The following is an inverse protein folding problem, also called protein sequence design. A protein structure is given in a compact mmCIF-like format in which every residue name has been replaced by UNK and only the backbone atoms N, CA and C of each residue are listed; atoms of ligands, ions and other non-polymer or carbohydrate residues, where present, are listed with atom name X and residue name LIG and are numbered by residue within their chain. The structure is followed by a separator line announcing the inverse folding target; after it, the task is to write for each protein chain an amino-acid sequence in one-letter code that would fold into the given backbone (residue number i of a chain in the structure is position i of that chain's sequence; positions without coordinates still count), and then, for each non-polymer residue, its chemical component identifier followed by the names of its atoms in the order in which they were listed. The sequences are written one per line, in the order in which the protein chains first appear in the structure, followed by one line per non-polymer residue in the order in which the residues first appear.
data_IF_712480022550
#
_entry.id   IF_712480022550
#
_cell.length_a   1.000
_cell.length_b   1.000
_cell.length_c   1.000
_cell.angle_alpha   90.00
_cell.angle_beta   90.00
_cell.angle_gamma   90.00
#
_symmetry.space_group_name_H-M   'P 1'
#
loop_
_entity.id
_entity.type
_entity.pdbx_description
1 polymer ?
#
# COMPACT_ATOMS: atom_id res chain seq x y z
N UNK A 1 39.30 36.08 12.60
CA UNK A 1 37.70 35.39 12.39
C UNK A 1 37.75 34.20 11.90
N UNK A 2 37.30 33.04 12.43
CA UNK A 2 37.57 31.98 11.81
C UNK A 2 35.56 31.89 11.89
N UNK A 3 35.27 31.84 10.44
CA UNK A 3 33.51 31.95 10.12
C UNK A 3 33.24 30.57 10.56
N UNK A 4 32.46 30.01 11.35
CA UNK A 4 31.93 29.10 11.69
C UNK A 4 31.14 28.57 10.33
N UNK A 5 31.48 27.94 9.10
CA UNK A 5 31.01 27.40 8.32
C UNK A 5 29.47 27.13 8.49
N UNK A 6 28.43 27.05 9.08
CA UNK A 6 27.49 25.85 9.21
C UNK A 6 27.79 24.94 8.18
N UNK A 7 27.93 23.83 8.38
CA UNK A 7 27.70 22.38 7.29
C UNK A 7 26.30 22.40 7.23
N UNK A 8 25.64 22.88 6.20
CA UNK A 8 24.55 22.68 5.06
C UNK A 8 24.14 21.66 5.58
N UNK A 9 23.16 21.01 6.15
CA UNK A 9 22.58 20.19 6.74
C UNK A 9 22.18 19.09 5.44
N UNK A 10 22.38 17.86 5.16
CA UNK A 10 22.32 17.07 4.54
C UNK A 10 20.81 16.38 4.43
N UNK A 11 20.34 16.39 2.87
CA UNK A 11 19.06 16.67 2.95
C UNK A 11 18.77 14.89 1.95
N UNK A 12 17.30 14.52 2.47
CA UNK A 12 16.63 13.18 1.91
C UNK A 12 15.83 14.01 1.62
N UNK A 13 15.29 13.76 -0.19
CA UNK A 13 14.19 13.66 -0.57
C UNK A 13 13.16 12.64 -0.78
N UNK A 14 11.83 12.92 -0.07
CA UNK A 14 10.93 11.78 -0.24
C UNK A 14 9.92 12.30 -1.27
N UNK A 15 9.71 11.24 -2.25
CA UNK A 15 9.05 11.64 -3.49
C UNK A 15 7.79 10.41 -3.29
N UNK A 16 6.25 10.90 -2.87
CA UNK A 16 4.95 10.49 -2.35
C UNK A 16 4.15 10.46 -3.64
N UNK A 17 3.82 9.13 -4.14
CA UNK A 17 2.85 9.07 -5.38
C UNK A 17 1.56 9.30 -5.44
N UNK A 18 0.90 9.46 -4.05
CA UNK A 18 -0.32 9.85 -3.66
C UNK A 18 -0.12 11.83 -3.23
N UNK A 19 -0.82 12.27 -3.49
CA UNK A 19 -1.47 13.23 -3.05
C UNK A 19 -1.38 13.44 -1.58
N UNK A 20 -1.06 15.05 -0.85
CA UNK A 20 -1.09 14.86 0.25
C UNK A 20 -2.83 14.43 0.88
N UNK A 21 -3.94 14.61 0.29
CA UNK A 21 -4.91 14.79 0.83
C UNK A 21 -5.18 13.72 0.71
N UNK A 22 -5.00 12.58 -0.62
CA UNK A 22 -5.00 10.91 -0.86
C UNK A 22 -4.31 10.40 0.21
N UNK A 23 -3.38 10.65 0.94
CA UNK A 23 -2.56 9.76 2.12
C UNK A 23 -3.03 9.86 3.31
N UNK A 24 -4.44 10.85 3.60
CA UNK A 24 -5.01 10.73 4.55
C UNK A 24 -6.67 10.16 4.04
N UNK A 25 -6.45 9.42 3.26
CA UNK A 25 -7.55 8.07 2.78
C UNK A 25 -7.43 7.08 3.38
N UNK A 26 -5.86 6.98 2.92
CA UNK A 26 -5.13 5.45 3.31
C UNK A 26 -3.75 5.82 4.66
N UNK A 27 -3.88 5.00 5.11
CA UNK A 27 -2.69 5.69 6.28
C UNK A 27 -1.56 4.91 6.07
N UNK A 28 -2.17 4.03 5.20
CA UNK A 28 -0.75 2.91 4.85
C UNK A 28 0.43 3.41 3.87
N UNK A 29 0.43 4.20 3.34
CA UNK A 29 1.59 5.32 2.40
C UNK A 29 2.11 6.35 4.02
N UNK A 30 1.26 7.27 4.67
CA UNK A 30 1.65 8.37 5.66
C UNK A 30 2.03 6.96 6.76
N UNK A 31 1.91 5.98 6.93
CA UNK A 31 2.98 4.98 7.98
C UNK A 31 4.20 4.83 7.35
N UNK A 32 4.56 4.45 6.07
CA UNK A 32 5.77 4.20 5.31
C UNK A 32 6.34 5.51 5.51
N UNK A 33 6.17 6.54 5.06
CA UNK A 33 6.90 8.17 5.10
C UNK A 33 7.46 8.26 6.63
N UNK A 34 6.42 8.49 7.43
CA UNK A 34 6.83 8.56 9.00
C UNK A 34 7.90 7.69 9.95
N UNK A 35 7.94 6.46 8.79
CA UNK A 35 9.00 5.16 9.26
C UNK A 35 10.01 6.16 8.67
N UNK A 36 10.26 6.64 7.39
CA UNK A 36 11.24 7.42 6.85
C UNK A 36 11.47 8.39 7.80
N UNK A 37 10.82 9.04 8.14
CA UNK A 37 11.22 11.10 8.60
C UNK A 37 11.73 10.27 10.11
N UNK A 38 11.24 9.76 10.92
CA UNK A 38 11.47 8.37 12.24
C UNK A 38 13.12 8.48 11.79
N UNK A 39 13.17 8.05 11.36
CA UNK A 39 14.65 6.63 11.32
C UNK A 39 15.90 8.31 9.68
N UNK A 40 15.44 8.80 9.19
CA UNK A 40 16.03 10.03 8.51
C UNK A 40 16.56 10.69 10.08
N UNK A 41 15.90 10.98 11.34
CA UNK A 41 16.43 11.76 12.20
C UNK A 41 17.21 11.29 13.17
N UNK A 42 17.08 10.12 13.06
CA UNK A 42 18.62 8.86 13.72
C UNK A 42 19.49 9.34 13.13
N UNK A 43 19.62 9.49 11.88
CA UNK A 43 21.30 9.53 10.92
C UNK A 43 20.97 11.33 10.73
N UNK A 44 20.55 12.56 11.37
CA UNK A 44 20.71 13.50 11.47
C UNK A 44 20.49 14.34 10.45
N UNK A 45 19.56 13.94 9.29
CA UNK A 45 19.43 14.38 8.03
C UNK A 45 18.18 15.16 7.93
N UNK A 46 17.61 16.10 7.41
CA UNK A 46 16.56 16.87 6.78
C UNK A 46 16.52 16.56 5.87
N UNK A 47 14.04 16.70 5.69
CA UNK A 47 13.43 15.88 4.96
C UNK A 47 13.11 17.08 3.89
N UNK A 48 12.97 16.50 2.72
CA UNK A 48 12.25 17.47 1.71
C UNK A 48 10.80 16.69 1.15
N UNK A 49 10.00 16.84 0.58
CA UNK A 49 8.71 16.06 0.34
C UNK A 49 8.15 16.87 -0.88
N UNK A 50 7.83 16.11 -2.00
CA UNK A 50 7.14 16.27 -2.83
C UNK A 50 6.29 15.12 -3.17
N UNK A 51 5.36 15.63 -3.16
CA UNK A 51 3.73 14.67 -3.40
C UNK A 51 2.79 14.92 -4.67
N UNK A 52 2.68 13.72 -5.23
CA UNK A 52 2.03 13.78 -6.42
C UNK A 52 2.82 14.89 -7.68
N UNK A 53 4.37 14.82 -7.43
CA UNK A 53 5.33 15.70 -8.04
C UNK A 53 6.83 15.28 -8.23
N UNK A 54 7.18 15.52 -9.10
CA UNK A 54 8.87 14.76 -9.32
C UNK A 54 9.56 16.31 -9.88
N UNK A 55 10.66 16.71 -9.18
CA UNK A 55 11.32 17.62 -9.20
C UNK A 55 12.24 17.75 -10.14
N UNK A 56 12.54 19.24 -10.87
CA UNK A 56 12.69 19.10 -12.23
C UNK A 56 14.54 18.36 -12.07
N UNK A 57 15.05 19.01 -10.74
CA UNK A 57 16.37 19.11 -10.47
C UNK A 57 16.21 19.22 -9.13
N UNK A 58 17.24 18.80 -7.93
CA UNK A 58 17.55 18.79 -6.82
C UNK A 58 18.95 19.27 -6.69
N UNK A 59 19.09 20.40 -5.09
CA UNK A 59 19.93 21.20 -4.51
C UNK A 59 21.54 19.67 -4.69
N UNK A 60 22.74 20.30 -3.79
CA UNK A 60 24.06 19.46 -4.37
C UNK A 60 23.75 19.00 -2.71
N UNK A 61 23.10 19.71 -1.65
CA UNK A 61 22.85 19.15 -0.50
C UNK A 61 21.90 17.89 -0.27
N UNK A 62 21.06 17.61 -1.37
CA UNK A 62 20.17 16.54 -1.56
C UNK A 62 21.35 15.06 -1.65
N UNK A 63 21.37 14.01 -0.78
CA UNK A 63 22.01 13.04 -1.05
C UNK A 63 21.39 11.70 -1.13
N UNK A 64 20.41 11.63 -1.26
CA UNK A 64 19.49 10.78 -1.55
C UNK A 64 18.12 10.74 -2.08
N UNK A 65 17.56 9.62 -2.39
CA UNK A 65 15.83 9.99 -2.62
C UNK A 65 14.93 8.18 -2.33
N UNK A 66 13.96 8.74 -1.49
CA UNK A 66 13.02 7.57 -1.54
C UNK A 66 12.07 7.93 -2.27
N UNK A 67 11.20 6.97 -2.70
CA UNK A 67 10.55 6.84 -3.86
C UNK A 67 9.17 5.79 -3.40
N UNK A 68 8.16 6.45 -2.75
CA UNK A 68 6.82 5.87 -2.41
C UNK A 68 5.74 5.80 -3.12
N UNK A 69 5.31 4.15 -3.71
CA UNK A 69 4.55 3.95 -3.97
C UNK A 69 4.80 3.74 -5.70
N UNK A 70 3.66 3.89 -6.44
CA UNK A 70 3.37 2.90 -7.74
C UNK A 70 4.39 4.13 -8.91
N UNK A 71 4.94 3.96 -9.52
CA UNK A 71 5.33 4.88 -10.80
C UNK A 71 5.63 3.87 -12.15
N UNK A 72 5.17 4.97 -13.09
CA UNK A 72 5.37 4.57 -14.33
C UNK A 72 6.51 4.62 -14.87
N UNK A 73 7.21 3.65 -15.66
CA UNK A 73 8.46 3.66 -17.00
C UNK A 73 8.88 4.74 -16.68
N UNK A 74 7.85 5.83 -17.45
CA UNK A 74 8.46 7.24 -17.67
C UNK A 74 8.72 7.67 -16.29
N UNK A 75 8.29 7.82 -15.48
CA UNK A 75 8.33 8.30 -14.39
C UNK A 75 9.64 8.40 -13.68
N UNK A 76 10.14 6.59 -13.98
CA UNK A 76 11.22 6.00 -13.35
C UNK A 76 12.40 6.85 -13.84
N UNK A 77 12.27 6.58 -15.12
CA UNK A 77 13.15 7.67 -16.39
C UNK A 77 13.25 8.72 -15.31
N UNK A 78 12.68 9.63 -15.38
CA UNK A 78 12.43 11.08 -15.17
C UNK A 78 13.31 10.78 -13.65
N UNK A 79 12.86 10.24 -12.67
CA UNK A 79 13.44 9.94 -11.24
C UNK A 79 14.84 9.83 -11.55
N UNK A 80 15.41 9.04 -12.48
CA UNK A 80 16.99 8.67 -12.61
C UNK A 80 17.50 9.91 -13.01
N UNK A 81 17.04 10.90 -13.90
CA UNK A 81 17.76 12.17 -14.34
C UNK A 81 17.67 13.38 -13.46
N UNK A 82 17.22 12.67 -11.68
CA UNK A 82 17.76 13.58 -10.63
C UNK A 82 19.27 13.05 -10.22
N UNK A 83 19.86 12.02 -10.91
CA UNK A 83 21.19 11.69 -10.77
C UNK A 83 21.69 11.65 -8.77
N UNK A 84 20.79 11.20 -8.51
CA UNK A 84 20.56 10.72 -6.77
C UNK A 84 20.29 9.19 -6.55
N UNK A 85 21.40 8.29 -5.75
CA UNK A 85 20.64 7.20 -5.48
C UNK A 85 19.61 7.55 -4.58
N UNK A 86 18.70 5.81 -5.94
CA UNK A 86 17.29 6.08 -5.37
C UNK A 86 16.77 4.99 -4.56
N UNK A 87 15.91 4.72 -3.52
CA UNK A 87 15.37 3.63 -3.11
C UNK A 87 13.81 3.10 -3.36
N UNK A 88 13.35 2.61 -3.48
CA UNK A 88 11.35 2.78 -4.13
C UNK A 88 11.31 1.87 -2.80
N UNK A 89 9.98 2.33 -2.21
CA UNK A 89 9.06 1.47 -1.44
C UNK A 89 7.90 1.40 -2.16
N UNK A 90 7.06 -0.14 -1.71
CA UNK A 90 6.27 -0.56 -2.34
C UNK A 90 6.15 -0.56 -3.53
N UNK A 91 7.21 -0.57 -4.30
CA UNK A 91 7.01 -1.07 -5.63
C UNK A 91 8.53 -2.24 -5.89
N UNK A 92 8.12 -3.21 -6.69
CA UNK A 92 8.93 -3.74 -6.81
C UNK A 92 9.77 -3.57 -8.54
N UNK A 93 10.68 -3.15 -8.20
CA UNK A 93 11.84 -1.85 -9.27
C UNK A 93 12.91 -2.95 -9.31
N UNK A 94 13.45 -3.92 -8.63
CA UNK A 94 14.82 -4.76 -9.00
C UNK A 94 14.92 -5.07 -10.06
N UNK A 95 13.58 -5.59 -11.36
CA UNK A 95 13.88 -5.25 -12.87
C UNK A 95 14.29 -4.11 -13.58
N UNK A 96 14.29 -3.19 -12.63
CA UNK A 96 14.70 -1.90 -13.46
C UNK A 96 16.08 -1.29 -12.79
N UNK A 97 17.04 -2.17 -12.23
CA UNK A 97 17.87 -1.84 -11.57
C UNK A 97 17.98 -0.57 -10.17
N UNK A 98 16.83 -0.69 -9.76
CA UNK A 98 16.75 0.04 -8.07
C UNK A 98 16.49 -0.66 -7.09
N UNK A 99 17.47 -0.82 -5.89
CA UNK A 99 16.77 -0.80 -4.71
C UNK A 99 15.49 -1.11 -4.14
N UNK A 100 14.66 -1.70 -3.77
CA UNK A 100 13.02 -1.37 -3.24
C UNK A 100 13.06 -2.33 -1.59
N UNK A 101 12.24 -1.38 -1.19
CA UNK A 101 10.86 -2.56 0.66
C UNK A 101 10.05 -2.34 -0.30
N UNK A 102 9.26 -3.89 -0.68
CA UNK A 102 7.89 -4.59 -0.75
C UNK A 102 7.40 -5.77 0.13
N UNK A 103 5.51 -5.24 0.19
CA UNK A 103 5.45 -6.15 0.73
C UNK A 103 5.42 -7.88 -0.03
N UNK A 104 5.38 -8.66 0.93
CA UNK A 104 5.24 -10.02 0.49
C UNK A 104 3.58 -10.84 0.44
N UNK A 105 3.13 -10.27 -0.62
CA UNK A 105 1.82 -10.55 -0.86
C UNK A 105 1.31 -11.98 -1.16
N UNK A 106 1.65 -12.73 -1.77
CA UNK A 106 1.60 -14.23 -1.62
C UNK A 106 1.24 -14.68 -0.56
N UNK A 107 2.19 -15.16 0.22
CA UNK A 107 1.99 -15.27 1.47
C UNK A 107 1.26 -14.92 2.44
N UNK A 108 0.96 -13.35 2.34
CA UNK A 108 0.07 -12.77 3.22
C UNK A 108 -1.32 -13.18 3.16
N UNK A 109 -1.97 -12.85 1.72
CA UNK A 109 -3.12 -13.52 1.05
C UNK A 109 -3.08 -14.98 1.55
N UNK A 110 -2.66 -15.45 1.21
CA UNK A 110 -2.55 -16.97 1.42
C UNK A 110 -3.08 -17.28 2.47
N UNK A 111 -2.09 -16.93 3.88
CA UNK A 111 -2.57 -16.52 5.42
C UNK A 111 -3.98 -16.38 5.50
N UNK A 112 -4.68 -15.09 4.70
CA UNK A 112 -5.65 -14.63 4.98
C UNK A 112 -7.38 -15.76 4.47
N UNK A 113 -6.60 -16.39 3.51
CA UNK A 113 -8.06 -17.24 2.86
C UNK A 113 -7.48 -18.78 3.47
N UNK A 114 -6.73 -18.97 3.72
CA UNK A 114 -6.46 -20.32 4.68
C UNK A 114 -6.86 -20.13 6.01
N UNK A 115 -7.11 -18.98 6.55
CA UNK A 115 -8.00 -18.52 8.08
C UNK A 115 -9.10 -18.60 7.24
N UNK A 116 -9.65 -18.27 6.69
CA UNK A 116 -11.29 -18.01 6.24
C UNK A 116 -11.48 -19.92 6.13
N UNK A 117 -10.86 -19.91 5.40
CA UNK A 117 -11.03 -21.76 5.08
C UNK A 117 -10.95 -22.77 6.26
N UNK A 118 -10.13 -22.34 7.19
CA UNK A 118 -10.01 -23.04 8.92
C UNK A 118 -11.33 -22.91 9.07
N UNK A 119 -12.44 -21.19 9.45
CA UNK A 119 -13.32 -21.32 9.85
C UNK A 119 -14.49 -21.58 9.58
N UNK A 120 -14.28 -22.28 8.17
CA UNK A 120 -15.49 -23.44 7.22
C UNK A 120 -15.90 -22.40 6.19
N UNK A 121 -15.89 -20.98 5.98
CA UNK A 121 -15.92 -20.80 4.84
C UNK A 121 -15.52 -21.95 3.43
N UNK A 122 -17.08 -22.06 2.75
CA UNK A 122 -16.57 -22.42 1.54
C UNK A 122 -16.22 -22.07 0.58
N UNK A 123 -17.23 -21.21 0.18
CA UNK A 123 -17.15 -19.76 -0.67
C UNK A 123 -16.20 -18.25 0.08
N UNK A 124 -15.54 -17.83 -0.92
CA UNK A 124 -14.50 -16.32 -0.84
C UNK A 124 -14.56 -15.71 -1.75
N UNK A 125 -15.23 -14.29 -1.12
CA UNK A 125 -15.01 -13.26 -2.70
C UNK A 125 -14.07 -12.49 -2.20
N UNK A 126 -13.44 -11.32 -3.34
CA UNK A 126 -12.78 -10.26 -3.37
C UNK A 126 -13.37 -9.45 -3.36
N UNK A 127 -12.73 -7.91 -2.21
CA UNK A 127 -13.36 -6.77 -2.79
C UNK A 127 -11.81 -6.14 -3.07
N UNK A 128 -12.06 -5.83 -4.21
CA UNK A 128 -10.47 -4.76 -4.98
C UNK A 128 -10.86 -3.55 -5.24
N UNK A 129 -9.84 -3.09 -5.66
CA UNK A 129 -9.41 -1.75 -5.87
C UNK A 129 -8.30 -1.55 -7.66
N UNK A 130 -8.84 -1.10 -8.56
CA UNK A 130 -8.09 -0.22 -10.01
C UNK A 130 -7.06 0.46 -9.53
N UNK A 131 -5.85 0.62 -9.86
CA UNK A 131 -5.37 1.98 -9.66
C UNK A 131 -4.63 2.26 -10.71
N UNK A 132 -4.04 3.38 -10.93
CA UNK A 132 -3.09 3.61 -12.31
C UNK A 132 -2.02 4.43 -11.32
N UNK A 133 -1.01 4.62 -12.46
CA UNK A 133 0.32 5.13 -11.99
C UNK A 133 -0.76 7.15 -12.37
N UNK A 134 0.17 8.09 -11.79
CA UNK A 134 -0.18 9.19 -11.58
C UNK A 134 -0.50 10.28 -12.41
N UNK A 135 0.68 9.65 -13.81
CA UNK A 135 0.73 9.84 -15.16
C UNK A 135 -0.33 9.45 -16.17
N UNK A 136 -1.22 8.48 -15.36
CA UNK A 136 -2.52 8.13 -16.03
C UNK A 136 -1.44 6.84 -17.42
N UNK A 137 -0.45 6.67 -17.31
CA UNK A 137 -0.01 5.76 -18.47
C UNK A 137 0.13 4.38 -18.28
N UNK A 138 0.01 4.00 -17.08
CA UNK A 138 0.09 2.27 -16.55
C UNK A 138 -0.75 2.51 -15.84
N UNK A 139 -1.89 1.13 -15.76
CA UNK A 139 -2.74 0.25 -14.52
C UNK A 139 -1.91 -0.10 -13.72
N UNK A 140 -1.81 -0.50 -12.59
CA UNK A 140 -1.42 -0.83 -11.43
C UNK A 140 -1.78 -2.30 -11.40
N UNK A 141 -1.49 -3.88 -11.75
CA UNK A 141 -2.27 -4.72 -11.20
C UNK A 141 -1.74 -4.98 -9.95
N UNK A 142 -3.20 -4.99 -9.05
CA UNK A 142 -3.02 -5.82 -7.59
C UNK A 142 -2.84 -6.92 -7.50
N UNK A 143 -1.22 -7.42 -6.55
CA UNK A 143 -0.49 -8.54 -6.68
C UNK A 143 -1.98 -9.29 -5.49
N UNK A 144 -2.71 -8.45 -4.88
CA UNK A 144 -3.46 -9.42 -3.43
C UNK A 144 -4.36 -9.98 -4.50
N UNK A 145 -4.83 -9.35 -5.73
CA UNK A 145 -5.97 -10.63 -6.64
C UNK A 145 -5.28 -10.88 -7.68
N UNK A 146 -4.01 -11.64 -7.73
CA UNK A 146 -3.22 -12.37 -8.18
C UNK A 146 -2.93 -13.52 -7.31
N UNK A 147 -2.48 -13.02 -6.39
CA UNK A 147 -2.36 -14.43 -4.89
C UNK A 147 -4.09 -14.68 -4.69
N UNK A 148 -5.24 -14.19 -4.51
CA UNK A 148 -6.48 -14.93 -4.53
C UNK A 148 -6.22 -15.57 -5.52
N UNK A 149 -6.62 -14.82 -7.09
CA UNK A 149 -6.88 -16.15 -7.95
C UNK A 149 -6.21 -17.59 -7.95
N UNK A 150 -5.05 -17.12 -7.99
CA UNK A 150 -3.85 -18.28 -7.85
C UNK A 150 -4.41 -19.51 -6.18
N UNK A 151 -4.63 -18.94 -5.38
CA UNK A 151 -4.86 -19.93 -4.00
C UNK A 151 -6.03 -20.77 -4.76
N UNK A 152 -7.33 -19.84 -4.73
CA UNK A 152 -8.63 -19.97 -5.52
C UNK A 152 -8.51 -21.42 -6.31
N UNK A 153 -7.47 -21.07 -7.30
CA UNK A 153 -7.76 -22.20 -8.73
C UNK A 153 -6.94 -22.80 -8.06
N UNK A 154 -5.74 -23.36 -7.46
CA UNK A 154 -5.32 -24.63 -6.59
C UNK A 154 -6.55 -25.16 -6.09
N UNK A 155 -7.05 -24.78 -5.57
CA UNK A 155 -7.99 -25.03 -4.40
C UNK A 155 -9.94 -25.16 -5.25
N UNK A 156 -10.02 -25.66 -6.34
CA UNK A 156 -11.17 -25.30 -7.10
C UNK A 156 -12.05 -24.54 -6.32
N UNK A 157 -12.32 -23.39 -6.01
CA UNK A 157 -12.99 -22.34 -5.13
C UNK A 157 -12.48 -21.38 -5.79
N UNK A 158 -12.22 -21.02 -7.42
CA UNK A 158 -12.29 -19.66 -8.08
C UNK A 158 -13.85 -19.51 -8.30
N UNK A 159 -14.39 -18.53 -8.06
CA UNK A 159 -15.56 -17.70 -8.56
C UNK A 159 -15.52 -16.16 -8.93
N UNK A 160 -15.03 -16.02 -10.03
CA UNK A 160 -14.92 -15.09 -10.78
C UNK A 160 -15.78 -13.66 -10.47
N UNK A 161 -17.15 -14.60 -10.49
CA UNK A 161 -18.60 -13.53 -9.63
C UNK A 161 -18.75 -12.90 -8.09
N UNK A 162 -17.59 -13.55 -7.99
CA UNK A 162 -17.74 -12.86 -5.94
C UNK A 162 -16.35 -12.71 -6.36
N UNK A 163 -15.79 -11.76 -7.04
CA UNK A 163 -14.74 -10.73 -7.31
C UNK A 163 -15.32 -9.34 -7.69
N UNK A 164 -15.33 -8.49 -6.47
CA UNK A 164 -15.68 -6.64 -6.65
C UNK A 164 -14.59 -5.92 -6.88
N UNK A 165 -14.97 -5.16 -8.08
CA UNK A 165 -13.83 -4.68 -8.36
C UNK A 165 -14.19 -2.99 -8.20
N UNK A 166 -13.13 -2.00 -7.83
CA UNK A 166 -13.49 -0.96 -7.61
C UNK A 166 -12.46 0.04 -7.40
N UNK A 167 -12.20 1.30 -6.48
CA UNK A 167 -11.37 1.67 -5.87
C UNK A 167 -11.03 1.57 -4.34
N UNK A 168 -9.81 2.07 -4.18
CA UNK A 168 -8.97 1.42 -2.79
C UNK A 168 -9.89 2.34 -1.24
N UNK A 169 -11.23 3.07 -1.76
CA UNK A 169 -11.55 3.81 -0.38
C UNK A 169 -12.85 3.17 -0.20
N UNK A 170 -13.47 3.82 0.77
CA UNK A 170 -14.58 3.25 1.98
C UNK A 170 -15.83 3.13 0.98
N UNK A 171 -15.86 4.34 0.44
CA UNK A 171 -17.17 4.59 -0.13
C UNK A 171 -17.10 3.29 -1.68
N UNK A 172 -16.48 3.27 -1.76
CA UNK A 172 -16.13 2.06 -2.69
C UNK A 172 -16.86 0.77 -2.23
N UNK A 173 -16.01 0.65 -1.13
CA UNK A 173 -16.10 -0.90 -0.39
C UNK A 173 -18.20 -0.95 -0.42
N UNK A 174 -18.48 0.38 0.43
CA UNK A 174 -19.83 0.18 0.57
C UNK A 174 -20.44 0.48 -0.46
N UNK A 175 -20.45 1.38 -1.85
CA UNK A 175 -21.31 0.74 -3.01
C UNK A 175 -21.22 -0.28 -3.65
N UNK A 176 -20.00 -1.33 -3.59
CA UNK A 176 -19.94 -2.54 -4.45
C UNK A 176 -20.34 -3.59 -3.54
N UNK A 177 -21.00 -3.52 -2.17
CA UNK A 177 -21.89 -4.32 -1.09
C UNK A 177 -22.78 -4.39 -1.66
N UNK A 178 -23.42 -2.65 -1.19
CA UNK A 178 -24.53 -2.16 -1.56
C UNK A 178 -25.26 -3.13 -2.83
N UNK A 179 -24.54 -2.64 -4.20
CA UNK A 179 -24.73 -3.20 -5.40
C UNK A 179 -24.62 -4.44 -5.31
N UNK A 180 -24.15 -5.58 -4.92
CA UNK A 180 -23.77 -6.99 -4.43
C UNK A 180 -25.69 -7.01 -4.04
N UNK A 181 -26.26 -6.67 -2.48
CA UNK A 181 -26.70 -6.70 -1.46
C UNK A 181 -28.74 -7.04 -2.64
N UNK A 182 -28.11 -5.40 -3.48
CA UNK A 182 -29.53 -5.26 -4.45
C UNK A 182 -29.82 -6.65 -5.46
N UNK A 183 -28.29 -6.96 -5.74
CA UNK A 183 -29.04 -8.18 -6.51
C UNK A 183 -29.34 -9.69 -6.35
N UNK A 184 -30.13 -10.08 -7.33
CA UNK A 184 -30.21 -12.05 -6.65
C UNK A 184 -29.14 -12.59 -7.03
N UNK A 185 -27.81 -12.52 -6.26
CA UNK A 185 -26.54 -12.57 -6.81
C UNK A 185 -26.63 -13.49 -5.57
N UNK A 186 -26.33 -15.00 -4.97
CA UNK A 186 -26.20 -14.81 -3.20
C UNK A 186 -24.38 -14.55 -3.41
N UNK A 187 -25.07 -14.32 -1.68
CA UNK A 187 -23.47 -14.03 -0.79
C UNK A 187 -22.62 -14.86 -0.38
N UNK A 188 -21.16 -14.60 -1.03
CA UNK A 188 -20.35 -15.85 -0.45
C UNK A 188 -20.19 -15.36 1.16
N UNK A 189 -19.90 -16.88 1.75
CA UNK A 189 -19.08 -17.27 3.20
C UNK A 189 -19.14 -16.05 4.17
N UNK A 190 -17.55 -15.60 3.14
CA UNK A 190 -16.73 -14.39 3.48
C UNK A 190 -16.57 -13.52 2.23
N UNK A 191 -15.81 -12.56 2.53
CA UNK A 191 -14.94 -11.63 1.66
C UNK A 191 -13.94 -11.28 2.53
N UNK A 192 -12.53 -11.23 1.61
CA UNK A 192 -11.33 -10.85 1.63
C UNK A 192 -11.26 -9.51 0.78
N UNK A 193 -11.12 -8.43 1.80
CA UNK A 193 -11.06 -7.07 1.57
C UNK A 193 -9.66 -6.67 0.77
N UNK A 194 -8.77 -6.22 -0.09
CA UNK A 194 -7.47 -5.96 -0.56
C UNK A 194 -7.35 -5.12 0.35
N UNK A 195 -8.16 -4.01 1.10
CA UNK A 195 -7.74 -2.84 2.36
C UNK A 195 -8.59 -2.67 3.17
N UNK A 196 -8.07 -1.91 4.46
CA UNK A 196 -9.14 -1.82 5.38
C UNK A 196 -9.93 -0.58 5.43
N UNK A 197 -9.84 0.23 4.06
CA UNK A 197 -10.74 1.26 3.81
C UNK A 197 -12.30 0.27 2.71
N UNK A 198 -11.42 -0.37 1.91
CA UNK A 198 -12.65 -1.29 1.39
C UNK A 198 -13.51 -1.96 2.71
N UNK A 199 -12.73 -2.82 3.56
CA UNK A 199 -13.50 -3.68 4.85
C UNK A 199 -14.72 -2.58 5.29
N UNK A 200 -14.13 -1.54 6.15
CA UNK A 200 -14.60 -0.43 6.53
C UNK A 200 -16.38 0.01 5.89
N UNK A 201 -15.94 0.26 4.20
CA UNK A 201 -17.16 0.59 3.38
C UNK A 201 -18.16 -0.70 3.31
N UNK A 202 -17.70 -1.92 3.09
CA UNK A 202 -18.58 -3.13 3.17
C UNK A 202 -18.65 -3.44 4.56
N UNK A 203 -17.95 -3.09 5.51
CA UNK A 203 -18.79 -3.65 7.00
C UNK A 203 -19.70 -2.06 6.93
N UNK A 204 -19.58 -1.29 7.11
CA UNK A 204 -21.06 -0.35 6.85
C UNK A 204 -21.89 -0.80 6.04
N UNK A 205 -22.15 -1.07 4.71
CA UNK A 205 -23.06 -1.57 3.98
C UNK A 205 -23.84 -2.90 4.64
N UNK A 206 -23.28 -3.84 4.88
CA UNK A 206 -23.42 -5.14 5.53
C UNK A 206 -24.61 -4.45 6.72
N UNK A 207 -24.17 -3.79 8.05
CA UNK A 207 -24.29 -3.28 8.73
C UNK A 207 -26.01 -2.52 8.40
N UNK A 208 -26.21 -1.88 7.92
CA UNK A 208 -27.28 -1.14 7.26
C UNK A 208 -28.10 -1.72 6.44
N UNK A 209 -27.48 -3.11 6.37
CA UNK A 209 -28.75 -4.31 5.44
C UNK A 209 -29.33 -5.09 6.34
N UNK A 210 -28.63 -5.20 8.03
CA UNK A 210 -28.77 -5.73 9.19
C UNK A 210 -28.02 -7.27 8.92
N UNK A 211 -27.25 -7.56 8.01
CA UNK A 211 -26.48 -8.55 8.08
C UNK A 211 -25.28 -8.25 9.45
N UNK A 212 -24.97 -9.64 9.72
CA UNK A 212 -24.50 -9.65 11.01
C UNK A 212 -22.71 -10.32 10.36
N UNK A 213 -21.62 -8.97 10.89
CA UNK A 213 -20.08 -9.34 10.74
C UNK A 213 -19.66 -9.96 12.28
N UNK A 214 -19.22 -10.91 12.21
CA UNK A 214 -18.77 -12.27 11.82
C UNK A 214 -19.95 -13.61 11.11
N UNK A 215 -20.92 -13.07 12.20
CA UNK A 215 -21.79 -14.39 12.41
C UNK A 215 -22.60 -14.88 11.26
N UNK A 216 -23.02 -13.60 10.34
CA UNK A 216 -23.94 -14.00 8.71
C UNK A 216 -22.77 -14.10 7.76
N UNK A 217 -21.78 -13.66 7.93
CA UNK A 217 -20.61 -13.28 6.73
C UNK A 217 -19.01 -12.77 7.17
N UNK A 218 -18.24 -13.76 7.33
CA UNK A 218 -16.89 -13.27 7.73
C UNK A 218 -16.15 -11.97 6.83
N UNK A 219 -15.45 -11.34 6.96
CA UNK A 219 -14.53 -10.83 6.95
C UNK A 219 -13.19 -10.02 7.15
N UNK A 220 -12.01 -10.36 6.37
CA UNK A 220 -11.13 -10.23 6.54
C UNK A 220 -10.66 -9.34 5.66
N UNK A 221 -9.53 -8.10 6.28
CA UNK A 221 -9.05 -6.89 5.63
C UNK A 221 -7.66 -7.25 5.61
N UNK A 222 -6.53 -6.06 4.96
CA UNK A 222 -5.04 -6.45 4.76
C UNK A 222 -5.00 -4.63 4.94
N UNK A 223 -3.75 -4.86 5.71
CA UNK A 223 -2.16 -3.50 6.01
C UNK A 223 -2.63 -3.40 7.69
N UNK A 224 -3.62 -3.14 8.38
CA UNK A 224 -4.03 -3.50 10.10
C UNK A 224 -3.84 -2.06 10.28
N UNK A 225 -4.52 -0.80 9.59
CA UNK A 225 -4.46 0.69 9.63
C UNK A 225 -5.15 0.61 11.18
N UNK A 226 -4.97 2.18 11.98
CA UNK A 226 -5.49 2.03 13.04
C UNK A 226 -6.98 2.20 12.87
N UNK A 227 -7.26 2.59 11.81
CA UNK A 227 -8.69 2.51 11.57
C UNK A 227 -9.89 1.49 11.87
N UNK A 228 -9.01 0.37 11.03
CA UNK A 228 -9.40 -1.25 11.35
C UNK A 228 -9.86 -1.53 12.50
N UNK A 229 -9.32 -1.09 14.01
CA UNK A 229 -9.53 -0.95 15.75
C UNK A 229 -10.42 -0.23 15.69
N UNK A 230 -10.87 0.79 15.08
CA UNK A 230 -11.85 1.67 15.54
C UNK A 230 -13.47 1.28 15.14
N UNK A 231 -13.52 0.24 14.23
CA UNK A 231 -14.94 0.56 13.77
C UNK A 231 -15.47 -0.97 14.94
N UNK A 232 -16.60 -0.99 14.43
CA UNK A 232 -17.22 -2.40 15.29
C UNK A 232 -18.44 -2.84 14.32
N UNK A 233 -17.66 -4.51 14.36
CA UNK A 233 -17.19 -5.28 15.43
C UNK A 233 -15.11 -4.76 15.10
N UNK A 234 -14.25 -4.99 15.79
CA UNK A 234 -13.16 -4.32 15.24
C UNK A 234 -12.40 -5.54 14.32
N UNK A 235 -11.84 -4.94 12.77
CA UNK A 235 -11.47 -5.76 11.67
C UNK A 235 -10.55 -6.99 11.93
N UNK A 236 -11.26 -8.54 11.45
CA UNK A 236 -9.41 -9.17 11.01
C UNK A 236 -8.66 -8.92 10.16
N UNK A 237 -7.43 -8.54 10.42
CA UNK A 237 -7.10 -7.94 9.09
C UNK A 237 -5.27 -8.52 9.44
N UNK A 238 -4.88 -8.05 7.54
CA UNK A 238 -3.07 -8.55 7.80
C UNK A 238 -2.31 -7.61 8.18
N UNK A 239 -1.54 -7.68 9.10
CA UNK A 239 -0.72 -6.24 9.43
C UNK A 239 0.25 -6.37 8.15
N UNK A 240 0.60 -4.99 7.69
CA UNK A 240 1.81 -4.92 7.23
C UNK A 240 2.87 -4.08 7.73
N UNK A 241 3.77 -4.25 7.98
CA UNK A 241 4.65 -3.47 9.10
C UNK A 241 5.04 -2.36 8.29
N UNK A 242 4.13 -1.14 7.75
CA UNK A 242 4.62 0.02 6.71
C UNK A 242 5.64 0.86 7.28
N UNK A 243 5.16 1.11 8.92
CA UNK A 243 6.47 1.97 9.62
C UNK A 243 7.98 1.29 9.38
N UNK A 244 8.20 0.10 9.63
CA UNK A 244 9.41 -1.09 9.28
C UNK A 244 9.97 -0.60 8.04
N UNK A 245 8.84 -0.88 7.08
CA UNK A 245 9.33 -0.66 5.74
C UNK A 245 9.70 0.98 5.00
N UNK A 246 9.46 1.80 6.14
CA UNK A 246 10.23 3.17 5.73
C UNK A 246 11.21 3.37 6.67
N UNK A 247 11.58 2.88 7.82
CA UNK A 247 13.14 2.44 8.24
C UNK A 247 13.93 1.77 7.01
N UNK A 248 13.48 0.75 6.76
CA UNK A 248 14.50 -0.64 6.16
C UNK A 248 14.58 0.46 5.02
N UNK A 249 14.01 1.38 4.19
CA UNK A 249 14.31 2.00 3.07
C UNK A 249 14.96 2.69 3.16
N UNK A 250 14.89 3.44 4.62
CA UNK A 250 16.08 4.80 5.04
C UNK A 250 17.31 4.13 5.30
N UNK A 251 17.57 3.13 5.47
CA UNK A 251 18.89 2.15 6.12
C UNK A 251 19.44 1.63 5.05
N UNK A 252 18.54 0.93 3.54
CA UNK A 252 19.29 0.63 2.68
C UNK A 252 19.63 2.26 1.84
N UNK A 253 18.76 3.02 1.65
CA UNK A 253 19.38 4.55 1.33
C UNK A 253 20.44 5.08 2.01
N UNK A 254 21.19 5.05 3.81
CA UNK A 254 21.98 5.46 3.67
C UNK A 254 23.25 4.52 3.50
N UNK A 255 23.44 3.42 3.46
CA UNK A 255 24.10 2.45 2.97
C UNK A 255 25.00 2.92 1.63
N UNK A 256 23.77 3.06 0.41
CA UNK A 256 24.39 3.64 -0.81
C UNK A 256 24.88 4.86 -0.49
N UNK A 257 24.41 6.30 0.16
CA UNK A 257 25.01 7.07 0.41
C UNK A 257 26.47 7.04 0.87
N UNK A 258 26.86 6.50 1.62
CA UNK A 258 28.12 6.06 2.67
C UNK A 258 28.79 5.39 1.54
N UNK A 259 28.81 4.55 0.78
CA UNK A 259 29.07 3.24 0.17
C UNK A 259 28.81 3.13 -1.42
N UNK A 260 28.84 4.72 -2.28
CA UNK A 260 28.54 4.42 -3.46
C UNK A 260 29.35 3.06 -4.44
N UNK A 261 28.29 3.01 -4.64
CA UNK A 261 29.40 1.83 -6.14
C UNK A 261 30.24 2.14 -7.24
N UNK A 262 31.28 2.00 -6.62
CA UNK A 262 32.37 2.24 -8.31
C UNK A 262 31.71 1.98 -9.68
#
# INVERSE_FOLDING_TARGET
KSGNFKKEKQQIVIIQWKSEEGELDDLYYYNIRLGIEKRAQDFDYGILRYFNDIPFRLGEEVIGVLCIGKFSRAQIVELERLDKPLVFVDSNTLNQGHPCVATEFENAVQTALSYLRKQGCQTIGLLTGEEKTTDLLESIPDPRRRAYRNYCIERSIYHPELILTGSFTAQSGYDLISSRLQSDSPLPDAYFAASDSLAIGALRAFQEAGIKVPDDIQLISFNDTSLAKQVFPPLSTITVFTEEMGRTAMDVLNKQVLSPRE
#
